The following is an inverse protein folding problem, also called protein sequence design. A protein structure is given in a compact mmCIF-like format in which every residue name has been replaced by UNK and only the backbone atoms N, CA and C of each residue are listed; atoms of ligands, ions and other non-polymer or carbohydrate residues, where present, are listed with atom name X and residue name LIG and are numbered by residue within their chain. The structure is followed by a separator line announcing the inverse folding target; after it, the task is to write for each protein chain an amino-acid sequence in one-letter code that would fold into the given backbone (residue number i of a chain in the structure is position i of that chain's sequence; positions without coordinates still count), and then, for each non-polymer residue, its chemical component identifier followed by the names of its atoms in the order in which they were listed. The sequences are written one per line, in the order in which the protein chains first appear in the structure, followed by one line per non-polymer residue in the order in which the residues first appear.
data_IF_004338625968
#
_entry.id   IF_004338625968
#
_cell.length_a   1.000
_cell.length_b   1.000
_cell.length_c   1.000
_cell.angle_alpha   90.00
_cell.angle_beta   90.00
_cell.angle_gamma   90.00
#
_symmetry.space_group_name_H-M   'P 1'
#
loop_
_entity.id
_entity.type
_entity.pdbx_description
1 polymer ?
#
# COMPACT_ATOMS: atom_id res chain seq x y z
N UNK A 1 13.59 8.64 16.07
CA UNK A 1 12.73 7.69 15.41
C UNK A 1 12.48 7.76 14.10
N UNK A 2 13.07 6.51 13.46
CA UNK A 2 13.74 6.18 11.93
C UNK A 2 12.78 5.07 11.28
N UNK A 3 12.34 5.41 9.95
CA UNK A 3 12.11 4.68 8.87
C UNK A 3 12.96 4.29 8.15
N UNK A 4 12.94 3.12 7.85
CA UNK A 4 14.09 2.21 6.95
C UNK A 4 13.68 2.15 5.65
N UNK A 5 14.71 2.40 4.70
CA UNK A 5 14.27 2.80 3.59
C UNK A 5 15.11 1.75 2.51
N UNK A 6 15.02 1.15 1.54
CA UNK A 6 15.61 0.44 0.62
C UNK A 6 15.41 1.44 -0.86
N UNK A 7 16.15 1.87 -1.83
CA UNK A 7 15.94 2.53 -2.96
C UNK A 7 16.87 1.65 -4.19
N UNK A 8 16.31 1.55 -5.10
CA UNK A 8 16.98 0.26 -6.47
C UNK A 8 16.49 1.61 -7.24
N UNK A 9 16.77 2.49 -7.96
CA UNK A 9 16.72 3.72 -8.83
C UNK A 9 17.39 3.23 -10.08
N UNK A 10 16.33 3.54 -11.16
CA UNK A 10 16.60 4.02 -12.46
C UNK A 10 15.15 4.56 -13.54
N UNK A 11 15.52 5.52 -13.84
CA UNK A 11 14.61 6.94 -14.68
C UNK A 11 12.59 6.64 -14.24
N UNK A 12 12.15 7.30 -14.95
CA UNK A 12 11.17 8.01 -14.24
C UNK A 12 9.66 7.14 -14.20
N UNK A 13 9.31 7.17 -13.55
CA UNK A 13 7.83 6.51 -12.51
C UNK A 13 7.85 5.98 -11.76
N UNK A 14 6.99 5.91 -10.54
CA UNK A 14 7.17 5.78 -8.91
C UNK A 14 6.39 4.79 -8.03
N UNK A 15 6.85 3.85 -8.20
CA UNK A 15 6.24 2.82 -6.87
C UNK A 15 6.42 2.69 -6.16
N UNK A 16 5.49 2.72 -4.49
CA UNK A 16 5.86 2.64 -3.13
C UNK A 16 5.26 1.47 -2.83
N UNK A 17 6.26 0.44 -2.06
CA UNK A 17 5.33 -0.59 -1.09
C UNK A 17 5.81 -0.77 0.15
N UNK A 18 4.26 -0.99 0.50
CA UNK A 18 3.98 -1.06 2.04
C UNK A 18 3.41 -2.64 2.54
N UNK A 19 4.28 -3.43 3.37
CA UNK A 19 4.28 -4.61 3.92
C UNK A 19 4.10 -4.55 5.56
N UNK A 20 3.22 -6.02 5.61
CA UNK A 20 3.25 -6.39 7.23
C UNK A 20 4.22 -7.42 7.44
N UNK A 21 5.11 -7.82 6.82
CA UNK A 21 6.19 -9.13 7.51
C UNK A 21 7.39 -8.45 6.81
N UNK A 22 8.85 -9.00 7.03
CA UNK A 22 10.14 -8.55 6.65
C UNK A 22 10.10 -8.42 5.18
N UNK A 23 10.23 -6.99 4.95
CA UNK A 23 10.16 -6.79 3.76
C UNK A 23 11.02 -7.85 2.38
N UNK A 24 12.20 -8.61 3.04
CA UNK A 24 12.83 -8.97 2.10
C UNK A 24 12.21 -10.18 1.31
N UNK A 25 11.29 -10.85 1.51
CA UNK A 25 10.49 -11.70 0.78
C UNK A 25 9.69 -11.45 -0.76
N UNK A 26 8.70 -10.39 -0.49
CA UNK A 26 7.46 -10.17 -1.48
C UNK A 26 8.27 -9.04 -2.02
N UNK A 27 9.24 -7.57 -1.92
CA UNK A 27 9.98 -6.77 -2.26
C UNK A 27 11.04 -7.39 -2.97
N UNK A 28 11.85 -8.48 -2.77
CA UNK A 28 13.26 -8.76 -3.33
C UNK A 28 12.60 -9.45 -5.14
N UNK A 29 10.99 -10.07 -5.23
CA UNK A 29 10.67 -10.86 -5.90
C UNK A 29 10.38 -9.68 -6.79
N UNK A 30 9.83 -8.81 -6.61
CA UNK A 30 8.66 -8.07 -7.54
C UNK A 30 9.11 -6.28 -7.73
N UNK A 31 10.27 -6.21 -7.02
CA UNK A 31 11.21 -4.30 -7.45
C UNK A 31 12.21 -5.05 -8.73
N UNK A 32 13.34 -5.78 -8.30
CA UNK A 32 13.83 -6.24 -9.91
C UNK A 32 13.23 -6.23 -10.84
N UNK A 33 11.97 -6.47 -10.87
CA UNK A 33 11.29 -6.25 -12.58
C UNK A 33 10.90 -5.06 -12.98
N UNK A 34 10.11 -4.29 -11.84
CA UNK A 34 9.53 -2.82 -11.71
C UNK A 34 10.66 -1.63 -11.45
N UNK A 35 11.51 -2.12 -11.30
CA UNK A 35 13.18 -1.51 -11.17
C UNK A 35 13.66 -1.15 -12.48
N UNK A 36 13.43 -1.80 -13.55
CA UNK A 36 14.27 -1.94 -15.02
C UNK A 36 13.38 -0.97 -15.85
N UNK A 37 12.09 -0.10 -15.24
CA UNK A 37 11.15 0.98 -16.00
C UNK A 37 10.78 2.50 -14.93
N UNK A 38 10.73 1.45 -13.58
CA UNK A 38 10.28 2.76 -12.53
C UNK A 38 11.61 3.20 -11.71
N UNK A 39 11.11 4.14 -10.80
CA UNK A 39 12.01 4.46 -9.54
C UNK A 39 11.63 3.73 -8.19
N UNK A 40 12.15 3.05 -7.52
CA UNK A 40 10.66 2.16 -6.70
C UNK A 40 11.51 2.18 -5.04
N UNK A 41 10.85 3.18 -4.65
CA UNK A 41 11.15 3.19 -3.27
C UNK A 41 9.74 1.84 -2.00
N UNK A 42 11.10 1.36 -1.60
CA UNK A 42 10.34 0.38 -0.09
C UNK A 42 10.65 0.95 0.98
N UNK A 43 9.30 0.98 1.84
CA UNK A 43 9.63 1.83 3.57
C UNK A 43 8.94 0.82 3.93
N UNK A 44 9.79 0.58 5.33
CA UNK A 44 9.00 -0.18 6.25
C UNK A 44 8.40 1.18 7.25
N UNK A 45 6.74 0.76 6.72
CA UNK A 45 6.34 1.23 8.15
C UNK A 45 6.95 1.09 9.17
N UNK A 46 6.05 1.86 10.28
CA UNK A 46 6.40 2.07 12.22
C UNK A 46 5.77 1.17 12.36
N UNK A 47 6.83 0.18 13.39
CA UNK A 47 6.68 -1.27 14.01
C UNK A 47 6.53 -2.01 13.03
N UNK A 48 6.86 -2.10 12.27
CA UNK A 48 6.96 -3.44 10.86
C UNK A 48 8.40 -3.40 10.54
N UNK A 49 8.76 -4.52 10.32
CA UNK A 49 10.29 -4.58 8.81
C UNK A 49 11.42 -4.02 9.98
N UNK A 50 12.19 -3.91 9.15
CA UNK A 50 13.16 -3.04 9.81
C UNK A 50 13.36 -1.43 10.58
N UNK A 51 12.16 -0.91 10.47
CA UNK A 51 11.92 0.28 10.81
C UNK A 51 11.09 0.04 12.38
N UNK A 52 11.72 1.13 13.48
CA UNK A 52 11.78 1.47 14.74
C UNK A 52 10.50 0.94 14.89
N UNK A 53 10.24 0.65 16.29
CA UNK A 53 9.01 0.38 17.35
C UNK A 53 8.97 1.09 18.34
N UNK A 54 9.16 1.83 18.25
CA UNK A 54 8.99 2.86 19.56
C UNK A 54 7.58 2.56 20.77
N UNK A 55 8.20 2.91 21.59
CA UNK A 55 6.87 3.32 22.96
C UNK A 55 6.01 4.06 22.54
N UNK A 56 5.18 4.12 22.85
CA UNK A 56 3.83 5.17 22.80
C UNK A 56 4.00 5.77 21.60
N UNK A 57 4.39 5.15 20.27
CA UNK A 57 3.14 5.46 18.97
C UNK A 57 1.95 4.82 19.11
N UNK A 58 1.70 5.61 18.77
CA UNK A 58 -0.08 5.47 17.94
C UNK A 58 -0.08 4.65 16.74
N UNK A 59 0.16 2.90 16.93
CA UNK A 59 0.03 2.43 15.41
C UNK A 59 -1.64 1.97 14.88
N UNK A 60 -2.08 3.09 14.40
CA UNK A 60 -2.93 3.30 14.01
C UNK A 60 -3.12 3.73 12.46
N UNK A 61 -4.02 3.48 11.60
CA UNK A 61 -4.18 3.81 10.38
C UNK A 61 -3.67 4.82 9.67
N UNK A 62 -4.45 5.67 10.24
CA UNK A 62 -4.45 7.25 10.35
C UNK A 62 -2.60 7.68 10.83
N UNK A 63 -2.02 7.25 11.26
CA UNK A 63 -0.54 7.59 11.65
C UNK A 63 0.05 6.95 10.50
N UNK A 64 0.13 6.09 10.30
CA UNK A 64 0.43 5.37 8.89
C UNK A 64 0.11 6.06 7.31
N UNK A 65 -1.17 6.22 7.58
CA UNK A 65 -1.12 7.12 6.24
C UNK A 65 -0.51 8.14 6.55
N UNK A 66 -0.54 9.30 7.33
CA UNK A 66 0.14 10.55 7.91
C UNK A 66 1.84 9.83 7.66
N UNK A 67 2.17 9.20 7.69
CA UNK A 67 3.53 8.79 7.42
C UNK A 67 3.90 8.56 6.03
N UNK A 68 3.12 7.98 5.36
CA UNK A 68 2.91 8.15 3.71
C UNK A 68 2.78 9.47 3.06
N UNK A 69 1.99 10.25 3.94
CA UNK A 69 1.90 11.67 3.01
C UNK A 69 3.64 12.07 3.01
N UNK A 70 4.01 12.09 4.24
CA UNK A 70 5.21 12.96 4.85
C UNK A 70 5.98 12.49 3.98
N UNK A 71 6.18 11.19 3.62
CA UNK A 71 7.17 10.59 3.18
C UNK A 71 7.07 10.71 1.27
N UNK A 72 6.17 10.81 1.30
CA UNK A 72 5.60 11.58 -0.20
C UNK A 72 6.19 12.87 -0.41
N UNK A 73 5.62 13.92 0.56
CA UNK A 73 5.76 15.18 0.73
C UNK A 73 7.29 15.20 0.48
N UNK A 74 7.94 15.16 1.21
CA UNK A 74 9.33 15.32 1.73
C UNK A 74 10.55 14.67 0.45
N UNK A 75 10.54 13.31 0.34
CA UNK A 75 11.56 12.64 -0.74
C UNK A 75 10.80 12.42 -1.61
N UNK A 76 9.84 12.19 -2.40
CA UNK A 76 8.79 12.01 -3.49
C UNK A 76 8.16 13.66 -4.38
N UNK A 77 8.62 14.75 -4.20
CA UNK A 77 7.71 15.73 -4.58
C UNK A 77 7.21 15.43 -5.89
N UNK A 78 6.57 14.44 -6.39
CA UNK A 78 6.17 13.99 -7.97
C UNK A 78 5.16 13.20 -8.03
N UNK A 79 4.56 12.81 -8.89
CA UNK A 79 3.65 12.21 -9.20
C UNK A 79 4.13 10.41 -9.13
N UNK A 80 3.63 9.65 -8.35
CA UNK A 80 3.92 8.36 -7.22
C UNK A 80 3.05 7.76 -7.34
N UNK A 81 2.94 6.45 -7.85
CA UNK A 81 1.76 5.44 -7.53
C UNK A 81 1.65 4.41 -6.11
N UNK A 82 1.20 4.74 -5.12
CA UNK A 82 1.31 4.25 -3.98
C UNK A 82 0.83 2.42 -4.06
N UNK A 83 1.81 1.48 -3.61
CA UNK A 83 1.11 -0.09 -3.48
C UNK A 83 1.77 -0.23 -1.93
N UNK A 84 0.31 -0.67 -1.34
CA UNK A 84 0.43 -1.38 -0.80
C UNK A 84 0.24 -3.17 -0.04
N UNK A 85 0.63 -3.96 0.50
CA UNK A 85 -0.09 -4.89 0.70
C UNK A 85 -0.49 -5.27 1.86
N UNK A 86 -1.75 -5.90 2.48
CA UNK A 86 -2.27 -6.28 3.37
C UNK A 86 -2.88 -4.56 4.02
N UNK A 87 -2.48 -4.64 5.38
CA UNK A 87 -2.42 -3.44 6.31
C UNK A 87 -1.75 -1.85 5.63
N UNK A 88 -0.76 -2.07 4.46
CA UNK A 88 -0.36 -1.30 3.69
C UNK A 88 -1.56 -0.63 2.47
N UNK A 89 -2.14 -1.57 2.46
CA UNK A 89 -2.92 -1.50 0.72
C UNK A 89 -4.13 -0.38 1.57
N UNK A 90 -4.37 -0.77 2.74
CA UNK A 90 -5.26 0.58 3.33
C UNK A 90 -5.01 1.54 3.86
N UNK A 91 -3.42 1.67 4.11
CA UNK A 91 -2.70 2.85 4.63
C UNK A 91 -2.90 3.57 3.45
N UNK A 92 -2.62 2.80 2.21
CA UNK A 92 -2.25 3.89 1.12
C UNK A 92 -3.70 4.66 0.75
N UNK A 93 -4.44 3.96 0.68
CA UNK A 93 -6.19 4.20 0.47
C UNK A 93 -6.37 5.60 1.30
N UNK A 94 -6.06 5.21 2.83
CA UNK A 94 -6.17 6.79 3.35
C UNK A 94 -5.49 7.58 2.75
N UNK A 95 -4.15 7.66 2.68
CA UNK A 95 -3.37 8.73 1.95
C UNK A 95 -3.97 9.06 0.58
N UNK A 96 -4.58 8.09 -0.60
CA UNK A 96 -4.89 8.54 -1.52
C UNK A 96 -6.51 9.46 -1.06
N UNK A 97 -7.20 9.43 -0.53
CA UNK A 97 -8.41 9.64 -0.36
C UNK A 97 -8.38 11.00 0.29
N UNK A 98 -7.38 11.67 0.90
CA UNK A 98 -7.25 13.09 1.42
C UNK A 98 -6.87 13.11 2.85
N UNK A 99 -7.36 14.26 3.66
CA UNK A 99 -7.24 14.02 5.04
C UNK A 99 -7.32 12.67 6.10
N UNK A 100 -6.13 11.88 6.57
CA UNK A 100 -6.95 10.84 7.79
C UNK A 100 -8.24 11.25 8.35
N UNK A 101 -9.21 10.52 7.78
CA UNK A 101 -10.87 10.08 8.13
C UNK A 101 -10.82 9.23 8.29
N UNK A 102 -12.53 8.53 8.42
CA UNK A 102 -12.81 7.53 9.06
C UNK A 102 -12.52 6.55 8.41
N UNK A 103 -12.74 5.24 8.42
CA UNK A 103 -12.14 4.04 8.41
C UNK A 103 -11.88 3.66 6.56
N UNK A 104 -10.80 3.31 6.42
CA UNK A 104 -10.75 3.18 4.53
C UNK A 104 -11.83 2.73 3.87
N UNK A 105 -12.15 1.52 4.60
CA UNK A 105 -13.40 1.63 3.77
C UNK A 105 -14.28 2.54 2.77
N UNK A 106 -14.56 3.33 4.04
CA UNK A 106 -15.90 4.38 3.74
C UNK A 106 -14.91 5.42 2.36
N UNK A 107 -14.05 5.49 2.12
CA UNK A 107 -13.25 6.54 1.40
C UNK A 107 -12.79 5.95 0.18
N UNK A 108 -12.54 4.83 -0.21
CA UNK A 108 -12.79 4.14 -1.03
C UNK A 108 -13.83 4.70 -2.45
N UNK A 109 -14.89 5.14 -2.10
CA UNK A 109 -15.92 6.01 -2.86
C UNK A 109 -15.29 7.16 -3.41
N UNK A 110 -14.39 8.07 -2.61
CA UNK A 110 -14.06 9.37 -2.62
C UNK A 110 -12.45 9.39 -3.34
N UNK A 111 -12.41 8.17 -3.88
CA UNK A 111 -10.79 7.88 -4.50
C UNK A 111 -11.16 7.49 -6.13
N UNK A 112 -10.61 9.05 -7.05
CA UNK A 112 -11.00 9.33 -8.26
C UNK A 112 -10.25 8.73 -9.15
N UNK A 113 -9.04 8.17 -8.41
CA UNK A 113 -8.13 7.61 -9.42
C UNK A 113 -7.94 6.12 -9.70
N UNK A 114 -7.16 5.90 -10.82
CA UNK A 114 -7.66 4.19 -10.83
C UNK A 114 -6.97 3.68 -9.88
N UNK A 115 -7.56 2.72 -9.44
CA UNK A 115 -7.40 1.66 -8.21
C UNK A 115 -7.28 0.10 -9.01
N UNK A 116 -5.92 -0.27 -8.93
CA UNK A 116 -5.92 -2.05 -8.55
C UNK A 116 -5.80 -2.95 -7.70
N UNK A 117 -7.02 -3.49 -7.61
CA UNK A 117 -6.36 -4.27 -6.08
C UNK A 117 -6.32 -5.94 -6.82
N UNK A 118 -5.07 -6.66 -6.26
CA UNK A 118 -4.22 -7.72 -6.27
C UNK A 118 -4.78 -8.78 -5.77
N UNK A 119 -5.52 -10.08 -5.87
CA UNK A 119 -5.92 -11.04 -4.52
C UNK A 119 -5.84 -11.87 -5.27
N UNK A 120 -5.00 -13.23 -4.16
CA UNK A 120 -5.26 -14.91 -4.47
C UNK A 120 -6.08 -15.76 -4.09
N UNK A 121 -6.93 -16.29 -4.77
CA UNK A 121 -8.14 -16.99 -4.27
C UNK A 121 -7.70 -18.00 -3.24
N UNK A 122 -6.76 -18.31 -3.12
CA UNK A 122 -6.08 -19.49 -1.78
C UNK A 122 -5.01 -18.41 -0.87
N UNK A 123 -5.81 -17.28 -0.90
CA UNK A 123 -5.86 -16.52 0.74
C UNK A 123 -5.69 -17.26 1.86
N UNK A 124 -4.75 -17.50 2.68
CA UNK A 124 -5.60 -18.25 3.84
C UNK A 124 -5.50 -17.53 4.94
N UNK A 125 -5.16 -16.28 4.95
CA UNK A 125 -5.37 -14.85 6.17
C UNK A 125 -6.66 -13.96 5.87
N UNK A 126 -6.93 -13.61 4.31
CA UNK A 126 -7.76 -12.71 3.94
C UNK A 126 -8.41 -13.41 2.65
N UNK A 127 -9.46 -14.48 3.32
CA UNK A 127 -10.17 -15.24 2.20
C UNK A 127 -11.00 -14.69 1.23
N UNK A 128 -11.50 -14.78 -0.07
CA UNK A 128 -12.03 -13.84 -0.89
C UNK A 128 -13.74 -14.18 -0.31
N UNK A 129 -13.67 -15.21 -0.01
CA UNK A 129 -15.54 -15.55 0.58
C UNK A 129 -15.23 -14.49 2.06
N UNK A 130 -14.68 -14.39 2.82
CA UNK A 130 -14.85 -13.77 4.15
C UNK A 130 -15.00 -12.11 3.82
N UNK A 131 -15.44 -11.60 4.88
CA UNK A 131 -15.89 -10.26 5.15
C UNK A 131 -14.86 -8.98 4.41
N UNK A 132 -13.97 -9.03 4.34
CA UNK A 132 -12.51 -8.09 3.56
C UNK A 132 -12.85 -8.56 2.19
N UNK A 133 -12.97 -9.83 2.01
CA UNK A 133 -12.71 -10.10 0.46
C UNK A 133 -14.02 -10.04 -0.44
N UNK A 134 -14.93 -10.00 0.28
CA UNK A 134 -16.48 -10.09 0.02
C UNK A 134 -16.69 -8.36 -0.63
N UNK A 135 -16.19 -7.07 0.50
CA UNK A 135 -16.21 -6.09 0.30
C UNK A 135 -14.99 -5.68 -0.98
N UNK A 136 -13.84 -5.79 -1.38
CA UNK A 136 -12.89 -5.86 -2.08
C UNK A 136 -13.94 -6.66 -3.64
N UNK A 137 -14.15 -7.63 -3.48
CA UNK A 137 -14.78 -8.11 -4.76
C UNK A 137 -16.25 -7.39 -4.99
N UNK A 138 -16.69 -6.58 -4.25
CA UNK A 138 -17.94 -5.77 -4.92
C UNK A 138 -17.38 -4.78 -4.84
N UNK A 139 -16.67 -3.73 -5.50
CA UNK A 139 -16.22 -2.74 -5.62
C UNK A 139 -15.90 -2.41 -7.12
N UNK A 140 -15.48 -3.48 -7.94
CA UNK A 140 -15.45 -3.20 -9.33
C UNK A 140 -17.46 -2.98 -10.03
N UNK A 141 -17.80 -3.76 -9.50
CA UNK A 141 -19.40 -3.16 -9.80
C UNK A 141 -20.03 -2.25 -9.09
N UNK A 142 -19.60 -1.55 -8.28
CA UNK A 142 -19.95 -0.53 -7.57
C UNK A 142 -19.17 1.02 -8.30
N UNK A 143 -17.97 0.93 -8.54
CA UNK A 143 -16.75 1.96 -8.65
C UNK A 143 -16.20 1.81 -10.14
N UNK A 144 -16.16 1.96 -11.36
CA UNK A 144 -15.63 1.94 -12.43
C UNK A 144 -13.97 2.35 -12.73
N UNK A 145 -13.98 3.17 -11.61
CA UNK A 145 -12.17 3.19 -11.32
C UNK A 145 -11.22 2.03 -10.94
N UNK A 146 -12.26 1.30 -10.12
CA UNK A 146 -11.78 0.22 -9.61
C UNK A 146 -11.68 -0.94 -10.09
N UNK A 147 -10.49 -1.94 -10.32
CA UNK A 147 -10.32 -3.48 -11.18
C UNK A 147 -9.95 -3.54 -10.10
N UNK A 148 -10.68 -5.44 -9.79
CA UNK A 148 -9.99 -6.54 -9.14
C UNK A 148 -9.74 -7.62 -10.06
N UNK A 149 -8.11 -8.21 -10.10
CA UNK A 149 -7.55 -9.21 -10.93
C UNK A 149 -7.91 -9.90 -9.73
N UNK A 150 -8.24 -11.48 -9.77
CA UNK A 150 -7.86 -12.54 -8.55
C UNK A 150 -6.96 -13.52 -10.41
N UNK A 151 -5.94 -14.19 -9.50
CA UNK A 151 -5.30 -15.48 -9.80
C UNK A 151 -5.35 -16.37 -9.00
N UNK A 152 -5.46 -17.61 -9.69
CA UNK A 152 -5.34 -18.83 -9.36
C UNK A 152 -4.08 -19.25 -8.85
N UNK A 153 -3.34 -19.48 -7.61
CA UNK A 153 -2.04 -20.45 -7.77
C UNK A 153 -1.85 -21.28 -7.62
#
# INVERSE_FOLDING_TARGET
MSVRMGSISYYPFMGIGFFHFPILNLVKKNIGTLAKSYTVYAIDLLGFGASDKPAGYSYTMEAWAQLILDFLNEVIPKPTVPIGNSVGSLACVIAASGPPGPNPVQLMPSISIPVLVLWGDEDPFTPLDGPVGKYFSSLPSKLSNVKLIVWME
#
